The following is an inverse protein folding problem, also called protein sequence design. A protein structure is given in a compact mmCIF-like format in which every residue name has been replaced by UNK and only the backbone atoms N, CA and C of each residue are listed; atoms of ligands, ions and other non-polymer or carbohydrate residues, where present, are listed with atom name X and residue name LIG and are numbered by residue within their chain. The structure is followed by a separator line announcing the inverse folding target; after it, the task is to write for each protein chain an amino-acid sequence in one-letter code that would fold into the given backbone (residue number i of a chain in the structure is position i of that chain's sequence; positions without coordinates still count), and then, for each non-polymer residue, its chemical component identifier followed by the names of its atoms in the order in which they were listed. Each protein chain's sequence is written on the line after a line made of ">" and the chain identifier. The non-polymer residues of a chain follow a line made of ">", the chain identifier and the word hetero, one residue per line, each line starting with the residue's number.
data_IF_087329839523
#
_entry.id   IF_087329839523
#
_cell.length_a   1.000
_cell.length_b   1.000
_cell.length_c   1.000
_cell.angle_alpha   90.00
_cell.angle_beta   90.00
_cell.angle_gamma   90.00
#
_symmetry.space_group_name_H-M   'P 1'
#
loop_
_entity.id
_entity.type
_entity.pdbx_description
1 polymer ?
#
# COMPACT_ATOMS: atom_id res chain seq x y z
N UNK A 1 -15.18 9.99 3.68
CA UNK A 1 -16.42 8.75 3.99
C UNK A 1 -17.30 9.88 4.60
N UNK A 2 -17.06 10.55 5.47
CA UNK A 2 -18.38 11.80 5.72
C UNK A 2 -18.78 12.79 4.74
N UNK A 3 -18.07 13.19 3.83
CA UNK A 3 -18.27 13.95 2.47
C UNK A 3 -19.48 13.07 1.73
N UNK A 4 -18.75 11.70 1.29
CA UNK A 4 -19.19 11.13 0.56
C UNK A 4 -20.79 10.61 0.60
N UNK A 5 -21.05 10.09 2.34
CA UNK A 5 -22.38 9.89 2.65
C UNK A 5 -23.45 11.40 2.40
N UNK A 6 -22.97 12.56 2.94
CA UNK A 6 -23.76 13.55 2.70
C UNK A 6 -23.65 14.21 1.44
N UNK A 7 -23.36 13.88 -0.01
CA UNK A 7 -23.55 14.02 -0.82
C UNK A 7 -24.35 13.02 -1.54
N UNK A 8 -24.22 11.51 -1.21
CA UNK A 8 -25.49 10.70 -1.48
C UNK A 8 -26.33 11.12 -0.64
N UNK A 9 -26.41 11.16 0.40
CA UNK A 9 -28.45 12.06 1.45
C UNK A 9 -28.49 12.89 0.42
N UNK A 10 -27.70 14.05 -0.14
CA UNK A 10 -28.12 15.18 -0.50
C UNK A 10 -28.94 14.71 -1.76
N UNK A 11 -28.36 13.63 -2.58
CA UNK A 11 -28.71 12.79 -4.19
C UNK A 11 -30.71 12.53 -3.55
N UNK A 12 -30.22 11.61 -2.34
CA UNK A 12 -31.22 10.43 -2.32
C UNK A 12 -32.34 11.63 -1.58
N UNK A 13 -31.94 12.92 -0.97
CA UNK A 13 -33.24 13.41 -0.90
C UNK A 13 -33.54 14.25 -2.25
N UNK A 14 -32.94 14.85 -2.86
CA UNK A 14 -33.49 15.50 -4.48
C UNK A 14 -34.15 14.58 -5.23
N UNK A 15 -33.56 13.20 -4.77
CA UNK A 15 -34.63 12.38 -5.47
C UNK A 15 -36.23 11.92 -5.23
N UNK A 16 -35.83 12.06 -3.66
CA UNK A 16 -37.60 12.06 -3.32
C UNK A 16 -37.90 13.31 -3.29
N UNK A 17 -37.79 14.74 -4.08
CA UNK A 17 -38.47 16.21 -4.12
C UNK A 17 -38.44 15.73 -5.36
N UNK A 18 -37.95 15.44 -6.47
CA UNK A 18 -37.76 15.61 -7.70
C UNK A 18 -38.71 14.50 -8.24
N UNK A 19 -39.16 13.23 -7.32
CA UNK A 19 -40.20 12.41 -8.04
C UNK A 19 -41.32 12.79 -7.08
N UNK A 20 -41.95 13.64 -7.71
CA UNK A 20 -43.40 14.15 -7.86
C UNK A 20 -44.41 13.08 -7.98
N UNK A 21 -45.26 13.28 -6.76
CA UNK A 21 -46.05 12.02 -6.75
C UNK A 21 -47.58 11.85 -7.52
N UNK A 22 -47.19 13.08 -8.75
CA UNK A 22 -48.68 13.37 -9.56
C UNK A 22 -48.84 12.94 -10.70
N UNK A 23 -48.61 11.71 -11.39
CA UNK A 23 -48.54 11.54 -12.92
C UNK A 23 -47.93 9.87 -13.45
N UNK A 24 -48.91 8.90 -12.29
CA UNK A 24 -48.30 7.74 -12.06
C UNK A 24 -49.00 6.91 -13.85
N UNK A 25 -49.38 8.17 -14.80
CA UNK A 25 -50.29 7.04 -15.44
C UNK A 25 -49.70 7.04 -16.99
N UNK A 26 -49.11 8.45 -17.65
CA UNK A 26 -49.15 8.57 -19.41
C UNK A 26 -47.61 8.48 -19.31
N UNK A 27 -46.43 8.24 -18.22
CA UNK A 27 -45.07 8.41 -18.33
C UNK A 27 -43.81 7.11 -17.95
N UNK A 28 -44.52 6.20 -17.91
CA UNK A 28 -44.28 5.03 -17.03
C UNK A 28 -42.44 4.82 -17.71
N UNK A 29 -42.52 5.04 -19.21
CA UNK A 29 -41.02 5.00 -19.67
C UNK A 29 -39.99 6.05 -19.57
N UNK A 30 -40.56 7.20 -18.85
CA UNK A 30 -39.48 8.44 -18.73
C UNK A 30 -39.31 7.93 -17.77
N UNK A 31 -40.04 7.82 -16.34
CA UNK A 31 -39.65 7.53 -15.11
C UNK A 31 -38.84 6.60 -14.50
N UNK A 32 -38.61 5.13 -15.31
CA UNK A 32 -37.62 4.31 -15.76
C UNK A 32 -36.82 4.83 -15.84
N UNK A 33 -36.28 5.73 -17.14
CA UNK A 33 -35.18 6.52 -17.18
C UNK A 33 -34.30 7.33 -16.65
N UNK A 34 -35.54 7.91 -16.10
CA UNK A 34 -34.96 8.89 -14.78
C UNK A 34 -34.56 8.24 -13.79
N UNK A 35 -35.23 7.30 -13.08
CA UNK A 35 -34.77 5.95 -12.08
C UNK A 35 -33.61 5.58 -12.14
N UNK A 36 -32.97 4.94 -13.41
CA UNK A 36 -32.19 4.18 -13.28
C UNK A 36 -30.91 5.10 -13.60
N UNK A 37 -31.12 6.57 -13.80
CA UNK A 37 -30.00 7.40 -13.33
C UNK A 37 -29.71 7.96 -12.58
N UNK A 38 -30.53 8.33 -11.45
CA UNK A 38 -30.19 8.28 -10.50
C UNK A 38 -29.42 7.40 -9.65
N UNK A 39 -29.82 5.89 -9.81
CA UNK A 39 -29.15 4.52 -9.59
C UNK A 39 -27.99 4.49 -10.23
N UNK A 40 -27.44 5.06 -11.29
CA UNK A 40 -26.10 5.39 -12.00
C UNK A 40 -25.32 5.93 -10.98
N UNK A 41 -26.25 7.45 -10.91
CA UNK A 41 -25.28 8.17 -10.48
C UNK A 41 -24.70 8.01 -8.87
N UNK A 42 -25.67 7.30 -8.03
CA UNK A 42 -25.64 6.57 -6.68
C UNK A 42 -24.37 5.59 -7.09
N UNK A 43 -24.82 4.47 -7.63
CA UNK A 43 -23.36 3.91 -7.65
C UNK A 43 -22.09 4.53 -7.57
N UNK A 44 -22.03 5.44 -8.89
CA UNK A 44 -20.90 5.99 -9.33
C UNK A 44 -20.13 6.94 -8.29
N UNK A 45 -20.69 7.23 -7.61
CA UNK A 45 -20.25 7.99 -6.15
C UNK A 45 -19.81 6.79 -5.38
N UNK A 46 -20.77 6.03 -5.12
CA UNK A 46 -20.07 4.83 -3.69
C UNK A 46 -19.00 4.39 -4.38
N UNK A 47 -18.60 4.03 -5.86
CA UNK A 47 -17.46 3.26 -6.02
C UNK A 47 -16.29 4.11 -6.16
N UNK A 48 -16.43 5.75 -6.28
CA UNK A 48 -15.58 6.67 -6.31
C UNK A 48 -14.36 6.69 -4.98
N UNK A 49 -15.92 6.64 -4.38
CA UNK A 49 -15.59 7.09 -2.96
C UNK A 49 -14.83 5.70 -2.07
N UNK A 50 -15.04 5.03 -2.58
CA UNK A 50 -13.96 3.77 -2.39
C UNK A 50 -12.69 3.01 -3.05
N UNK A 51 -11.54 3.65 -2.42
CA UNK A 51 -10.26 3.25 -3.37
C UNK A 51 -10.07 1.58 -4.01
N UNK A 52 -10.31 1.15 -4.12
CA UNK A 52 -10.18 -0.06 -4.70
C UNK A 52 -8.73 -0.65 -5.22
N UNK A 53 -8.44 0.91 -5.49
CA UNK A 53 -7.30 0.79 -6.01
C UNK A 53 -5.94 1.15 -5.36
N UNK A 54 -6.24 1.12 -4.38
CA UNK A 54 -5.48 1.81 -2.75
C UNK A 54 -4.25 0.75 -2.41
N UNK A 55 -4.96 -1.03 -2.08
CA UNK A 55 -4.39 -2.03 -1.95
C UNK A 55 -3.31 -2.40 -3.09
N UNK A 56 -3.74 -2.56 -4.30
CA UNK A 56 -3.14 -2.90 -5.64
C UNK A 56 -2.05 -1.73 -5.65
N UNK A 57 -2.12 -0.40 -5.56
CA UNK A 57 -0.85 0.63 -5.82
C UNK A 57 0.26 -0.11 -4.50
N UNK A 58 -0.35 -0.43 -3.68
CA UNK A 58 0.98 -0.98 -2.71
C UNK A 58 1.66 -1.75 -2.95
N UNK A 59 0.40 -3.11 -3.58
CA UNK A 59 1.45 -4.43 -3.81
C UNK A 59 2.74 -4.43 -5.00
N UNK A 60 1.47 -3.61 -5.65
CA UNK A 60 2.99 -3.39 -6.90
C UNK A 60 3.91 -2.75 -6.20
N UNK A 61 4.07 -1.44 -5.60
CA UNK A 61 5.10 -0.99 -5.21
C UNK A 61 6.12 -1.60 -4.82
N UNK A 62 5.64 -2.17 -3.62
CA UNK A 62 6.24 -4.02 -2.63
C UNK A 62 7.22 -4.60 -3.93
N UNK A 63 6.02 -5.37 -4.54
CA UNK A 63 6.49 -6.58 -5.45
C UNK A 63 7.70 -5.60 -6.64
N UNK A 64 7.88 -4.93 -7.04
CA UNK A 64 8.86 -3.88 -7.85
C UNK A 64 9.93 -3.60 -6.53
N UNK A 65 9.66 -3.21 -5.18
CA UNK A 65 11.07 -3.26 -4.76
C UNK A 65 11.48 -4.93 -4.05
N UNK A 66 11.05 -5.16 -4.22
CA UNK A 66 11.44 -7.06 -3.88
C UNK A 66 12.16 -7.37 -5.07
N UNK A 67 11.75 -7.33 -6.17
CA UNK A 67 12.65 -7.47 -7.62
C UNK A 67 13.72 -6.55 -7.34
N UNK A 68 14.19 -5.33 -7.10
CA UNK A 68 15.12 -4.84 -6.92
C UNK A 68 15.95 -5.05 -5.83
N UNK A 69 15.54 -5.79 -4.58
CA UNK A 69 16.17 -5.94 -3.62
C UNK A 69 16.78 -7.41 -4.07
N UNK A 70 16.39 -7.91 -4.67
CA UNK A 70 16.79 -9.49 -5.42
C UNK A 70 18.35 -9.36 -6.24
N UNK A 71 18.03 -8.34 -7.00
CA UNK A 71 18.99 -7.84 -7.74
C UNK A 71 19.95 -6.83 -7.26
N UNK A 72 20.38 -6.80 -5.33
CA UNK A 72 21.56 -6.11 -4.84
C UNK A 72 21.54 -7.49 -3.92
N UNK A 73 21.19 -8.60 -4.35
CA UNK A 73 21.60 -9.91 -3.49
C UNK A 73 20.47 -10.06 -1.92
N UNK A 74 19.52 -8.91 -1.74
CA UNK A 74 18.88 -9.34 -0.39
C UNK A 74 17.38 -10.22 -1.10
N UNK A 75 17.13 -11.27 -0.74
CA UNK A 75 16.72 -11.85 -1.08
C UNK A 75 15.46 -11.95 0.07
N UNK A 76 14.12 -11.44 -0.04
CA UNK A 76 13.14 -11.03 0.33
C UNK A 76 12.10 -12.60 0.71
N UNK A 77 12.01 -13.15 2.36
CA UNK A 77 11.06 -13.96 2.05
C UNK A 77 9.50 -13.64 2.23
N UNK A 78 9.34 -12.26 2.58
CA UNK A 78 7.79 -11.83 2.86
C UNK A 78 7.85 -10.46 2.52
N UNK A 79 6.86 -10.44 1.54
CA UNK A 79 6.41 -8.93 1.36
C UNK A 79 6.63 -7.70 2.27
N UNK A 80 5.87 -8.03 2.93
CA UNK A 80 5.71 -7.01 4.02
C UNK A 80 6.78 -6.68 5.12
N UNK A 81 7.55 -7.62 4.78
CA UNK A 81 9.01 -6.94 5.63
C UNK A 81 10.13 -5.98 4.74
N UNK A 82 9.56 -5.66 3.35
CA UNK A 82 9.78 -4.65 2.89
C UNK A 82 9.29 -3.62 3.29
N UNK A 83 7.79 -2.95 4.21
CA UNK A 83 7.55 -2.25 4.18
C UNK A 83 8.00 -2.17 5.70
N UNK A 84 7.69 -2.54 6.73
CA UNK A 84 8.60 -2.80 7.95
C UNK A 84 10.26 -2.50 7.82
N UNK A 85 11.21 -3.00 7.34
CA UNK A 85 12.49 -2.32 7.14
C UNK A 85 12.33 -0.95 6.51
N UNK A 86 11.52 -0.39 5.67
CA UNK A 86 12.18 0.89 5.91
C UNK A 86 11.39 1.91 6.80
N UNK A 87 10.86 1.91 7.90
CA UNK A 87 10.66 2.01 9.41
C UNK A 87 11.88 1.37 10.24
N UNK A 88 12.71 0.92 9.99
CA UNK A 88 13.57 0.50 11.37
C UNK A 88 14.15 1.21 11.67
N UNK A 89 14.26 1.62 12.86
CA UNK A 89 15.21 2.07 13.79
C UNK A 89 16.69 1.81 14.30
N UNK A 90 16.49 0.86 14.65
CA UNK A 90 17.69 0.03 15.03
C UNK A 90 17.99 -1.22 14.41
N UNK A 91 19.37 -1.48 14.00
CA UNK A 91 19.95 -2.95 13.59
C UNK A 91 20.76 -2.94 14.54
N UNK A 92 20.33 -4.30 15.04
CA UNK A 92 21.04 -5.50 15.94
C UNK A 92 21.78 -6.63 14.81
N UNK A 93 22.91 -6.08 14.24
CA UNK A 93 23.81 -7.29 13.82
C UNK A 93 24.63 -8.05 14.59
N UNK A 94 24.87 -9.12 14.02
CA UNK A 94 26.07 -10.07 14.96
C UNK A 94 27.37 -9.49 13.87
N UNK A 95 28.32 -10.06 15.08
CA UNK A 95 29.80 -9.42 14.68
C UNK A 95 30.45 -10.21 13.73
N UNK A 96 30.73 -11.69 14.09
CA UNK A 96 31.51 -13.13 13.36
C UNK A 96 30.45 -13.35 12.19
N UNK A 97 31.16 -12.85 11.01
CA UNK A 97 30.77 -13.56 10.03
C UNK A 97 29.32 -12.81 9.32
N UNK A 98 29.38 -11.65 10.21
CA UNK A 98 27.96 -10.50 9.36
C UNK A 98 28.70 -8.72 9.29
N UNK A 99 29.70 -8.40 10.65
CA UNK A 99 30.46 -7.47 10.68
C UNK A 99 32.10 -8.02 9.98
N UNK A 100 32.59 -8.81 9.92
CA UNK A 100 33.86 -9.54 10.30
C UNK A 100 33.80 -10.35 9.24
N UNK A 101 35.28 -10.52 7.99
CA UNK A 101 34.89 -11.43 6.85
C UNK A 101 35.09 -12.89 7.22
N UNK A 102 34.77 -13.39 8.68
CA UNK A 102 34.85 -14.04 9.08
C UNK A 102 36.65 -14.94 8.87
N UNK A 103 37.68 -14.30 8.42
CA UNK A 103 39.36 -14.27 7.92
C UNK A 103 39.76 -14.05 8.70
N UNK A 104 40.54 -14.94 9.78
CA UNK A 104 41.35 -14.82 11.32
C UNK A 104 42.57 -14.34 10.68
N UNK A 105 43.66 -13.41 10.43
CA UNK A 105 44.59 -13.46 10.49
C UNK A 105 45.86 -12.88 11.91
N UNK A 106 46.38 -13.67 11.81
CA UNK A 106 47.66 -13.07 13.23
C UNK A 106 48.29 -11.64 12.29
N UNK A 107 47.81 -10.52 13.13
CA UNK A 107 48.42 -9.67 12.30
C UNK A 107 49.55 -8.87 13.59
N UNK A 108 49.64 -9.13 14.80
CA UNK A 108 50.83 -9.02 15.87
C UNK A 108 50.98 -9.96 16.68
N UNK A 109 52.70 -10.25 16.59
CA UNK A 109 53.24 -11.13 17.07
C UNK A 109 54.36 -10.70 17.83
N UNK A 110 54.29 -11.04 19.69
CA UNK A 110 54.92 -10.40 20.46
C UNK A 110 55.85 -11.56 21.57
N UNK A 111 57.27 -11.72 20.89
CA UNK A 111 58.63 -12.12 20.75
C UNK A 111 59.60 -11.34 22.21
N UNK A 112 59.18 -10.62 22.79
CA UNK A 112 59.67 -10.35 23.74
C UNK A 112 61.00 -9.22 23.63
N UNK A 113 61.16 -9.31 22.60
CA UNK A 113 62.26 -8.17 21.73
C UNK A 113 61.75 -6.91 20.70
N UNK A 114 60.62 -7.32 19.88
CA UNK A 114 60.55 -6.61 19.43
C UNK A 114 58.40 -6.81 18.40
N UNK A 115 58.19 -6.04 18.49
CA UNK A 115 56.78 -6.41 17.56
C UNK A 115 57.13 -6.56 15.85
N UNK A 116 56.36 -8.03 15.66
CA UNK A 116 56.84 -8.63 14.56
C UNK A 116 55.58 -8.67 13.81
N UNK A 117 54.88 -7.89 12.63
CA UNK A 117 54.11 -8.12 11.78
C UNK A 117 54.35 -9.35 11.06
N UNK A 118 53.63 -10.63 11.07
CA UNK A 118 53.35 -11.57 10.51
C UNK A 118 52.95 -11.32 8.95
N UNK A 119 53.37 -11.36 7.83
CA UNK A 119 52.82 -11.34 6.49
C UNK A 119 51.61 -11.29 6.60
#
# INVERSE_FOLDING_TARGET
>A
MLFAALTVLVLFIRFFIETDYTDFGDKFGTYLGDWFGFLIIGITIIVVAVPEGLPLAVMISLAYSVRKMLAEKNFVKKLASCEIMGGANNICSDKTGTLTMNEMSVTNLWNGATQGTPD
#
